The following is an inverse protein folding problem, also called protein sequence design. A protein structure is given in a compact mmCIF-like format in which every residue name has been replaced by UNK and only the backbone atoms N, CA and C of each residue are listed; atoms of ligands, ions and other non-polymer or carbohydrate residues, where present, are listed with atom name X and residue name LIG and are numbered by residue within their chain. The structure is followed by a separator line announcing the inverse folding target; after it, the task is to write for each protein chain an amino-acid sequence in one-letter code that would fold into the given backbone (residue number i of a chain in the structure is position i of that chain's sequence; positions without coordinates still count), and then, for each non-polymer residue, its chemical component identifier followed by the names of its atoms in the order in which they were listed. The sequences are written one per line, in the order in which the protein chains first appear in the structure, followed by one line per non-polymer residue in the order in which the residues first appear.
data_IF_866494242671
#
_entry.id   IF_866494242671
#
_cell.length_a   1.000
_cell.length_b   1.000
_cell.length_c   1.000
_cell.angle_alpha   90.00
_cell.angle_beta   90.00
_cell.angle_gamma   90.00
#
_symmetry.space_group_name_H-M   'P 1'
#
loop_
_entity.id
_entity.type
_entity.pdbx_description
1 polymer ?
#
# COMPACT_ATOMS: atom_id res chain seq x y z
N UNK A 1 10.80 11.73 10.88
CA UNK A 1 9.78 12.87 10.27
C UNK A 1 9.86 12.23 8.70
N UNK A 2 8.82 11.37 8.53
CA UNK A 2 8.64 11.24 6.99
C UNK A 2 7.81 12.22 6.22
N UNK A 3 8.29 12.59 4.92
CA UNK A 3 6.92 13.46 4.31
C UNK A 3 6.91 13.26 3.05
N UNK A 4 5.68 12.52 2.46
CA UNK A 4 5.57 12.41 1.14
C UNK A 4 5.07 12.74 -0.36
N UNK A 5 5.10 13.53 -0.62
CA UNK A 5 4.18 14.16 -1.70
C UNK A 5 4.25 13.38 -2.96
N UNK A 6 3.12 12.89 -3.45
CA UNK A 6 2.80 12.40 -5.18
C UNK A 6 1.80 13.31 -5.81
N UNK A 7 2.09 13.18 -6.91
CA UNK A 7 1.45 14.29 -7.76
C UNK A 7 0.54 15.30 -6.91
N UNK A 8 -0.35 16.03 -7.97
CA UNK A 8 -0.97 17.15 -7.04
C UNK A 8 -2.14 16.87 -6.47
N UNK A 9 -2.30 16.23 -6.40
CA UNK A 9 -3.58 15.29 -5.56
C UNK A 9 -3.53 14.32 -4.05
N UNK A 10 -2.19 14.04 -3.50
CA UNK A 10 -2.08 13.39 -2.53
C UNK A 10 -0.81 13.92 -1.57
N UNK A 11 -1.13 14.20 -0.59
CA UNK A 11 0.08 15.01 0.44
C UNK A 11 -0.04 13.93 1.74
N UNK A 12 1.13 13.22 2.44
CA UNK A 12 1.28 12.85 3.54
C UNK A 12 2.22 13.19 4.44
N UNK A 13 1.75 13.56 5.46
CA UNK A 13 2.88 13.87 6.51
C UNK A 13 2.76 12.99 7.79
N UNK A 14 3.90 12.92 8.58
CA UNK A 14 3.61 11.99 9.80
C UNK A 14 5.02 12.25 10.43
N UNK A 15 4.70 12.17 11.69
CA UNK A 15 6.08 12.06 12.96
C UNK A 15 6.00 10.69 13.44
N UNK A 16 7.01 10.11 13.96
CA UNK A 16 7.14 8.84 15.07
C UNK A 16 8.21 8.82 16.04
N UNK A 17 7.63 8.57 16.72
CA UNK A 17 8.91 8.19 17.54
C UNK A 17 8.84 6.68 18.48
N UNK A 18 10.11 6.45 18.58
CA UNK A 18 9.97 5.26 19.05
C UNK A 18 11.44 4.80 20.31
N UNK A 19 10.97 4.27 21.36
CA UNK A 19 12.30 3.87 22.46
C UNK A 19 12.24 2.39 22.66
N UNK A 20 13.17 2.53 23.83
CA UNK A 20 13.48 0.77 23.67
C UNK A 20 13.02 0.91 25.23
N UNK A 21 11.99 -0.39 25.71
CA UNK A 21 11.63 -0.87 26.76
C UNK A 21 12.29 -1.73 27.30
N UNK A 22 12.56 -1.93 28.24
CA UNK A 22 13.66 -2.95 29.00
C UNK A 22 14.89 -3.11 28.63
N UNK A 23 15.37 -4.90 29.13
CA UNK A 23 16.48 -4.98 28.38
C UNK A 23 16.63 -6.64 27.13
N UNK A 24 15.41 -6.45 26.86
CA UNK A 24 14.95 -7.93 26.01
C UNK A 24 14.88 -7.61 24.55
N UNK A 25 15.10 -5.95 24.13
CA UNK A 25 15.18 -4.93 22.76
C UNK A 25 13.67 -4.91 22.09
N UNK A 26 12.78 -4.66 23.36
CA UNK A 26 11.46 -4.38 23.31
C UNK A 26 11.53 -2.85 22.78
N UNK A 27 9.94 -2.37 21.90
CA UNK A 27 10.61 -0.74 21.32
C UNK A 27 9.13 -0.70 21.37
N UNK A 28 8.66 0.57 22.24
CA UNK A 28 7.28 1.18 22.08
C UNK A 28 7.78 2.72 21.26
N UNK A 29 6.35 2.29 20.38
CA UNK A 29 6.19 4.00 19.80
C UNK A 29 4.94 4.37 19.90
N UNK A 30 5.18 5.81 19.31
CA UNK A 30 3.76 6.45 19.29
C UNK A 30 3.92 7.64 17.99
N UNK A 31 2.58 7.27 17.01
CA UNK A 31 2.70 8.29 15.77
C UNK A 31 1.53 9.00 15.33
N UNK A 32 1.98 9.94 14.68
CA UNK A 32 1.18 10.74 14.13
C UNK A 32 1.14 11.02 12.62
N UNK A 33 0.20 10.93 11.78
CA UNK A 33 0.07 11.02 10.58
C UNK A 33 -1.13 11.54 10.20
N UNK A 34 -0.83 12.44 9.26
CA UNK A 34 -2.10 13.53 8.34
C UNK A 34 -1.81 12.98 6.97
N UNK A 35 -3.13 12.20 6.12
CA UNK A 35 -3.13 12.24 5.07
C UNK A 35 -4.21 13.11 4.32
N UNK A 36 -4.33 14.05 3.48
CA UNK A 36 -5.24 14.05 2.07
C UNK A 36 -5.11 13.97 1.09
N UNK A 37 -6.28 13.38 0.34
CA UNK A 37 -5.95 13.31 -1.30
C UNK A 37 -7.37 14.18 -2.18
N UNK A 38 -6.91 14.55 -3.36
CA UNK A 38 -8.32 15.37 -4.06
C UNK A 38 -8.16 14.70 -5.37
N UNK A 39 -8.92 13.48 -5.36
CA UNK A 39 -9.43 12.62 -7.15
C UNK A 39 -10.47 13.12 -7.63
N UNK A 40 -9.88 13.74 -8.56
CA UNK A 40 -10.72 14.06 -9.87
C UNK A 40 -11.22 12.60 -10.48
N UNK A 41 -12.49 12.19 -9.73
CA UNK A 41 -12.62 10.95 -10.59
C UNK A 41 -13.53 10.42 -11.90
N UNK A 42 -14.19 12.02 -11.89
CA UNK A 42 -14.62 11.77 -13.43
C UNK A 42 -15.33 13.28 -13.36
N UNK A 43 -16.15 13.33 -14.79
CA UNK A 43 -16.54 15.05 -15.18
C UNK A 43 -17.76 15.22 -14.25
N UNK A 44 -18.64 14.39 -13.74
CA UNK A 44 -19.55 14.20 -12.76
C UNK A 44 -19.00 14.55 -11.17
N UNK A 45 -18.15 14.48 -10.61
CA UNK A 45 -17.54 14.74 -9.34
C UNK A 45 -16.24 14.67 -8.81
N UNK A 46 -16.25 15.53 -7.81
CA UNK A 46 -14.49 15.25 -6.97
C UNK A 46 -14.81 14.70 -6.14
N UNK A 47 -13.85 13.61 -5.17
CA UNK A 47 -13.77 13.25 -3.78
C UNK A 47 -12.34 13.85 -3.14
N UNK A 48 -12.95 14.28 -2.23
CA UNK A 48 -11.86 14.78 -1.71
C UNK A 48 -11.58 14.25 -0.32
N UNK A 49 -10.95 13.97 0.71
CA UNK A 49 -10.48 12.91 1.47
C UNK A 49 -9.17 13.53 2.39
N UNK A 50 -9.76 13.45 3.67
CA UNK A 50 -8.47 13.86 4.88
C UNK A 50 -8.95 12.82 5.89
N UNK A 51 -7.48 12.68 6.16
CA UNK A 51 -7.29 11.54 7.52
C UNK A 51 -6.47 11.98 8.38
N UNK A 52 -6.56 12.12 9.64
CA UNK A 52 -5.67 12.47 10.93
C UNK A 52 -5.78 10.71 12.03
N UNK A 53 -4.36 10.53 12.11
CA UNK A 53 -4.17 9.59 12.92
C UNK A 53 -3.26 9.55 14.26
N UNK A 54 -3.12 9.26 15.04
CA UNK A 54 -2.10 8.78 16.38
C UNK A 54 -2.18 7.27 16.69
N UNK A 55 -1.46 6.76 16.65
CA UNK A 55 -0.68 5.77 16.69
C UNK A 55 0.11 4.92 17.69
N UNK A 56 0.10 4.13 18.80
CA UNK A 56 0.43 3.57 19.97
C UNK A 56 1.05 1.96 19.79
N UNK A 57 1.74 1.25 19.46
CA UNK A 57 2.75 0.24 19.03
C UNK A 57 3.86 0.05 20.21
N UNK A 58 3.79 -1.44 19.68
CA UNK A 58 4.87 -2.56 20.06
C UNK A 58 5.65 -3.17 19.23
N UNK A 59 6.86 -2.92 19.61
CA UNK A 59 7.83 -4.14 18.36
C UNK A 59 8.62 -5.20 19.70
N UNK A 60 8.10 -5.99 19.53
CA UNK A 60 8.69 -6.90 20.74
C UNK A 60 9.59 -7.94 19.92
N UNK A 61 11.13 -8.56 19.81
CA UNK A 61 11.57 -9.46 19.46
C UNK A 61 11.31 -10.86 20.27
N UNK A 62 10.77 -11.57 19.60
CA UNK A 62 10.59 -13.02 19.80
C UNK A 62 11.77 -13.99 19.28
N UNK A 63 11.86 -13.96 18.23
CA UNK A 63 13.31 -14.70 17.83
C UNK A 63 14.33 -14.09 16.91
N UNK A 64 15.61 -14.31 17.37
CA UNK A 64 17.00 -13.54 16.67
C UNK A 64 18.52 -14.39 16.82
N UNK A 65 18.70 -14.79 15.78
CA UNK A 65 19.95 -15.33 14.99
C UNK A 65 20.47 -14.75 14.49
N UNK A 66 21.40 -14.99 13.78
CA UNK A 66 22.30 -14.64 12.76
C UNK A 66 21.71 -14.21 11.62
N UNK A 67 20.91 -15.20 11.34
CA UNK A 67 20.18 -15.12 10.00
C UNK A 67 18.71 -14.74 9.74
N UNK A 68 18.23 -14.74 10.96
CA UNK A 68 16.78 -14.97 10.73
C UNK A 68 16.37 -14.29 12.34
N UNK A 69 14.78 -13.12 12.53
CA UNK A 69 14.36 -12.34 12.90
C UNK A 69 12.94 -12.51 13.08
N UNK A 70 12.58 -12.09 14.26
CA UNK A 70 10.99 -12.78 14.48
C UNK A 70 10.66 -11.61 15.45
N UNK A 71 9.65 -10.65 15.18
CA UNK A 71 9.25 -9.69 16.23
C UNK A 71 7.60 -9.59 16.14
N UNK A 72 7.25 -9.66 17.28
CA UNK A 72 6.00 -9.60 17.44
C UNK A 72 5.16 -7.89 17.53
N UNK A 73 4.55 -7.51 16.37
CA UNK A 73 3.70 -6.47 16.57
C UNK A 73 2.36 -5.95 17.23
N UNK A 74 2.16 -5.34 17.87
CA UNK A 74 0.97 -4.86 18.17
C UNK A 74 0.97 -3.53 18.39
N UNK A 75 -0.67 -3.49 18.58
CA UNK A 75 -0.45 -1.47 18.77
C UNK A 75 -2.12 -1.15 18.61
N UNK A 76 -2.02 -0.39 18.70
CA UNK A 76 -4.00 0.69 18.83
C UNK A 76 -3.41 1.92 17.89
N UNK A 77 -4.15 2.48 16.84
CA UNK A 77 -4.62 2.96 15.56
C UNK A 77 -6.17 3.66 16.05
N UNK A 78 -6.09 5.29 16.28
CA UNK A 78 -7.17 5.96 16.36
C UNK A 78 -7.00 7.22 15.02
N UNK A 79 -8.19 7.10 14.00
CA UNK A 79 -8.18 8.13 13.07
C UNK A 79 -9.55 8.52 12.62
N UNK A 80 -9.43 9.75 12.52
CA UNK A 80 -10.40 10.89 11.99
C UNK A 80 -10.76 10.86 10.64
N UNK A 81 -11.42 10.64 9.74
CA UNK A 81 -11.41 9.98 8.76
C UNK A 81 -12.85 11.27 8.35
N UNK A 82 -12.35 11.88 7.32
CA UNK A 82 -13.19 13.69 6.72
C UNK A 82 -13.11 13.23 5.46
N UNK A 83 -14.41 12.99 4.10
CA UNK A 83 -14.52 12.75 2.79
C UNK A 83 -15.55 13.58 2.52
N UNK A 84 -15.14 13.70 1.33
CA UNK A 84 -15.88 15.38 1.01
C UNK A 84 -16.43 14.74 -1.16
N UNK A 85 -17.63 14.83 -0.87
CA UNK A 85 -18.35 14.67 -2.54
C UNK A 85 -18.50 15.90 -2.86
N UNK A 86 -18.21 16.41 -4.11
CA UNK A 86 -18.96 17.92 -4.42
C UNK A 86 -18.86 17.96 -6.11
N UNK A 87 -20.11 17.60 -6.02
CA UNK A 87 -20.91 17.47 -7.20
C UNK A 87 -20.76 18.58 -8.62
N UNK A 88 -20.21 18.07 -9.92
CA UNK A 88 -20.06 18.86 -11.19
C UNK A 88 -21.11 19.20 -11.83
N UNK A 89 -21.99 18.02 -11.90
CA UNK A 89 -23.37 18.09 -12.86
C UNK A 89 -23.91 19.28 -12.89
N UNK A 90 -24.34 19.74 -14.17
CA UNK A 90 -25.14 20.85 -14.83
C UNK A 90 -26.38 20.71 -13.46
N UNK A 91 -26.92 21.67 -12.88
CA UNK A 91 -28.26 21.60 -12.01
C UNK A 91 -27.75 20.81 -10.40
N UNK A 92 -26.80 20.60 -10.53
CA UNK A 92 -26.54 19.70 -9.31
C UNK A 92 -25.30 20.56 -8.58
N UNK A 93 -24.38 21.38 -9.61
CA UNK A 93 -23.10 22.01 -9.15
C UNK A 93 -23.05 22.75 -7.64
N UNK A 94 -22.62 22.89 -7.28
CA UNK A 94 -22.18 23.38 -5.67
C UNK A 94 -22.47 22.58 -4.22
N UNK A 95 -22.92 21.13 -4.58
CA UNK A 95 -23.72 20.35 -3.20
C UNK A 95 -22.64 19.58 -3.17
N UNK A 96 -22.39 19.69 -2.19
CA UNK A 96 -21.21 19.40 -1.08
C UNK A 96 -21.94 18.20 -0.20
N UNK A 97 -21.54 17.03 -0.05
CA UNK A 97 -21.69 15.76 0.81
C UNK A 97 -20.57 15.76 1.63
N UNK A 98 -20.58 15.73 3.01
CA UNK A 98 -19.18 15.79 3.99
C UNK A 98 -19.79 14.26 4.53
N UNK A 99 -18.82 13.51 4.69
CA UNK A 99 -18.94 12.44 5.80
C UNK A 99 -17.90 12.45 6.47
N UNK A 100 -18.12 12.69 7.78
CA UNK A 100 -17.01 12.43 9.32
C UNK A 100 -17.32 10.60 9.74
N UNK A 101 -16.02 10.41 9.72
CA UNK A 101 -15.66 8.77 10.07
C UNK A 101 -14.66 8.69 11.16
N UNK A 102 -14.91 7.83 12.26
CA UNK A 102 -13.71 7.51 13.42
C UNK A 102 -13.84 6.13 13.11
N UNK A 103 -12.43 5.72 13.32
CA UNK A 103 -12.21 3.91 13.21
C UNK A 103 -11.33 4.39 14.45
N UNK A 104 -11.36 3.21 15.63
CA UNK A 104 -10.08 2.75 16.18
C UNK A 104 -9.90 1.44 16.02
N UNK A 105 -8.57 0.93 15.73
CA UNK A 105 -8.07 -0.09 15.03
C UNK A 105 -7.05 -0.77 16.18
N UNK A 106 -7.53 -2.01 16.64
CA UNK A 106 -6.34 -2.82 17.65
C UNK A 106 -5.73 -3.93 16.40
N UNK A 107 -4.70 -3.52 16.47
CA UNK A 107 -3.40 -5.21 15.94
C UNK A 107 -2.82 -6.02 16.25
N UNK A 108 -2.61 -7.14 16.00
CA UNK A 108 -1.00 -7.77 16.73
C UNK A 108 -0.99 -8.94 15.53
N UNK A 109 0.17 -9.43 15.90
CA UNK A 109 1.32 -10.55 14.56
C UNK A 109 2.49 -10.74 14.22
N UNK A 110 2.97 -10.40 14.10
CA UNK A 110 3.99 -10.94 13.64
C UNK A 110 4.99 -10.72 12.22
N UNK A 111 6.36 -9.88 12.12
CA UNK A 111 7.01 -9.91 10.93
C UNK A 111 8.54 -10.50 11.23
N UNK A 112 9.01 -10.94 10.08
CA UNK A 112 9.65 -11.61 10.21
C UNK A 112 10.80 -11.41 9.01
N UNK A 113 12.18 -11.57 9.13
CA UNK A 113 13.18 -11.57 7.93
C UNK A 113 14.20 -12.47 8.26
N UNK A 114 14.77 -13.07 6.48
CA UNK A 114 15.55 -14.48 6.91
C UNK A 114 16.71 -14.05 5.87
N UNK A 115 18.25 -14.31 6.44
CA UNK A 115 18.99 -13.61 5.50
C UNK A 115 19.98 -14.86 5.39
N UNK A 116 20.04 -15.33 4.14
CA UNK A 116 20.85 -16.54 3.68
C UNK A 116 21.92 -15.93 2.56
N UNK A 117 23.24 -16.73 2.53
CA UNK A 117 23.96 -16.12 1.57
C UNK A 117 23.93 -15.56 0.65
N UNK A 118 22.80 -16.57 -0.61
CA UNK A 118 22.41 -15.95 -1.52
C UNK A 118 20.54 -15.86 -1.94
N UNK A 119 20.09 -15.74 -0.60
CA UNK A 119 18.65 -15.46 -0.35
C UNK A 119 18.21 -14.43 0.81
N UNK A 120 17.34 -13.78 0.71
CA UNK A 120 16.48 -12.31 1.32
C UNK A 120 15.19 -13.10 1.50
N UNK A 121 14.64 -13.31 2.75
CA UNK A 121 13.05 -13.51 2.91
C UNK A 121 12.91 -12.13 3.75
N UNK A 122 11.50 -12.07 3.56
CA UNK A 122 10.84 -10.64 4.59
C UNK A 122 9.38 -11.12 4.27
N UNK A 123 8.67 -11.07 5.96
CA UNK A 123 7.25 -11.49 5.84
C UNK A 123 6.47 -11.01 6.70
N UNK A 124 5.44 -10.55 7.03
CA UNK A 124 4.65 -10.07 7.53
C UNK A 124 3.25 -10.98 7.85
N UNK A 125 2.54 -10.91 9.21
CA UNK A 125 0.78 -11.86 8.68
C UNK A 125 0.71 -10.89 10.41
N UNK A 126 -0.21 -10.17 10.41
CA UNK A 126 -1.10 -8.69 10.89
C UNK A 126 -2.74 -9.46 11.25
N UNK A 127 -2.97 -9.47 12.07
CA UNK A 127 -4.84 -9.66 12.88
C UNK A 127 -5.19 -8.63 12.69
N UNK A 128 -5.88 -7.90 12.35
CA UNK A 128 -6.73 -6.26 12.95
C UNK A 128 -8.30 -6.40 13.07
N UNK A 129 -8.47 -5.92 14.27
CA UNK A 129 -9.83 -5.50 14.70
C UNK A 129 -10.41 -4.18 14.85
N UNK A 130 -10.86 -3.80 14.26
CA UNK A 130 -11.68 -2.35 14.18
C UNK A 130 -12.80 -1.81 13.87
N UNK A 131 -12.95 -0.81 14.44
CA UNK A 131 -14.38 -0.42 15.32
C UNK A 131 -14.92 0.93 14.06
N UNK A 132 -15.34 0.91 13.48
CA UNK A 132 -15.64 2.19 12.73
C UNK A 132 -16.89 2.57 12.76
N UNK A 133 -16.96 4.48 12.52
CA UNK A 133 -18.46 4.73 13.27
C UNK A 133 -18.55 5.89 12.32
N UNK A 134 -19.90 6.71 11.63
CA UNK A 134 -20.34 7.66 11.17
C UNK A 134 -19.85 7.48 9.46
N UNK A 135 -19.97 5.79 8.90
CA UNK A 135 -19.63 5.57 7.62
C UNK A 135 -21.00 5.75 7.03
N UNK A 136 -22.13 4.98 7.81
CA UNK A 136 -23.31 4.56 7.48
C UNK A 136 -23.49 3.01 7.93
N UNK A 137 -24.70 2.49 7.70
CA UNK A 137 -25.15 1.05 8.00
C UNK A 137 -24.08 -0.18 6.89
N UNK A 138 -23.87 -0.10 6.04
CA UNK A 138 -23.46 -1.14 5.95
C UNK A 138 -22.12 -1.18 5.74
N UNK A 139 -20.95 -0.06 6.66
CA UNK A 139 -19.64 -0.15 6.74
C UNK A 139 -19.68 -0.26 8.51
N UNK A 140 -20.29 0.92 9.19
CA UNK A 140 -20.20 0.83 10.54
C UNK A 140 -20.23 -0.44 11.45
N UNK A 141 -19.66 0.00 12.75
CA UNK A 141 -19.36 -1.68 13.19
C UNK A 141 -18.31 -2.05 13.36
N UNK A 142 -17.65 -2.94 13.61
CA UNK A 142 -16.78 -4.04 14.46
C UNK A 142 -16.47 -4.74 13.13
N UNK A 143 -14.98 -4.59 12.51
CA UNK A 143 -14.70 -5.52 11.44
C UNK A 143 -13.30 -6.28 11.73
N UNK A 144 -13.17 -6.88 11.42
CA UNK A 144 -11.89 -7.95 11.44
C UNK A 144 -11.26 -8.31 9.68
N UNK A 145 -9.85 -8.43 9.98
CA UNK A 145 -8.97 -8.64 8.55
C UNK A 145 -7.65 -9.01 9.09
N UNK A 146 -7.26 -9.93 7.92
CA UNK A 146 -5.75 -10.63 8.43
C UNK A 146 -4.92 -10.03 7.11
N UNK A 147 -4.21 -9.87 7.29
CA UNK A 147 -2.89 -8.91 6.41
C UNK A 147 -1.87 -9.82 6.26
N UNK A 148 -1.04 -10.26 5.43
CA UNK A 148 0.01 -10.75 4.84
C UNK A 148 0.74 -10.45 4.02
N UNK A 149 2.04 -9.94 4.36
CA UNK A 149 2.85 -9.59 2.92
C UNK A 149 4.42 -10.58 3.40
N UNK A 150 4.73 -11.17 1.60
CA UNK A 150 5.77 -11.82 1.84
C UNK A 150 7.38 -11.02 0.47
N UNK A 151 8.24 -11.03 0.74
CA UNK A 151 9.45 -10.68 -0.21
C UNK A 151 10.14 -11.71 -0.17
N UNK A 152 10.21 -12.70 -1.25
CA UNK A 152 11.87 -13.53 -1.75
C UNK A 152 12.38 -12.68 -2.46
N UNK A 153 13.86 -12.89 -2.29
CA UNK A 153 14.57 -12.47 -3.15
C UNK A 153 15.68 -13.35 -3.42
N UNK A 154 16.22 -13.80 -4.49
CA UNK A 154 17.73 -14.62 -4.97
C UNK A 154 18.88 -14.20 -5.45
N UNK A 155 19.47 -14.04 -5.65
CA UNK A 155 20.37 -13.31 -5.87
C UNK A 155 21.47 -14.53 -6.57
N UNK A 156 22.11 -14.13 -7.83
CA UNK A 156 22.63 -14.95 -8.56
C UNK A 156 23.71 -14.36 -9.76
N UNK A 157 24.77 -13.87 -8.98
CA UNK A 157 25.89 -12.41 -9.61
C UNK A 157 25.92 -11.46 -9.54
N UNK A 158 25.23 -11.30 -10.89
CA UNK A 158 25.17 -10.10 -10.88
C UNK A 158 23.42 -9.47 -11.32
N UNK A 159 22.57 -10.09 -11.16
CA UNK A 159 21.27 -11.23 -11.01
C UNK A 159 20.38 -10.54 -9.68
N UNK A 160 19.15 -10.66 -9.44
CA UNK A 160 18.28 -11.26 -8.67
C UNK A 160 17.12 -11.16 -8.91
N UNK A 161 16.57 -12.22 -8.69
CA UNK A 161 14.80 -12.46 -8.65
C UNK A 161 14.25 -12.25 -7.54
N UNK A 162 12.80 -11.72 -8.04
CA UNK A 162 12.12 -11.19 -6.79
C UNK A 162 10.65 -11.38 -6.53
N UNK A 163 10.20 -11.97 -6.17
CA UNK A 163 8.88 -12.42 -5.29
C UNK A 163 8.20 -11.77 -4.74
N UNK A 164 6.62 -10.77 -4.78
CA UNK A 164 6.59 -10.53 -3.69
C UNK A 164 5.02 -11.07 -3.86
N UNK A 165 4.10 -10.66 -2.63
CA UNK A 165 2.84 -11.01 -2.54
C UNK A 165 2.76 -10.26 -1.54
N UNK A 166 1.18 -9.81 -1.78
CA UNK A 166 0.23 -8.94 -0.38
C UNK A 166 -1.11 -9.75 -0.17
N UNK A 167 -1.57 -10.02 0.36
CA UNK A 167 -3.40 -10.82 1.26
C UNK A 167 -3.70 -9.75 2.10
N UNK A 168 -4.70 -9.46 1.93
CA UNK A 168 -6.09 -8.96 2.71
C UNK A 168 -7.07 -10.06 2.87
N UNK A 169 -7.59 -10.35 3.84
CA UNK A 169 -9.06 -10.95 4.06
C UNK A 169 -9.51 -10.16 5.04
N UNK A 170 -10.91 -9.95 4.58
CA UNK A 170 -11.87 -9.31 5.83
C UNK A 170 -13.40 -10.27 5.95
N UNK A 171 -13.81 -9.85 7.31
CA UNK A 171 -15.15 -10.86 7.43
C UNK A 171 -16.20 -9.98 7.18
N UNK A 172 -15.95 -8.61 5.89
CA UNK A 172 -17.33 -7.92 5.82
C UNK A 172 -16.55 -6.63 5.52
N UNK A 173 -17.45 -6.17 5.03
CA UNK A 173 -17.50 -4.57 3.69
C UNK A 173 -16.66 -3.79 4.79
N UNK A 174 -15.48 -3.55 4.24
CA UNK A 174 -14.86 -2.17 4.84
C UNK A 174 -15.06 -1.03 4.53
N UNK A 175 -14.87 0.26 4.72
CA UNK A 175 -14.77 1.49 4.49
C UNK A 175 -12.97 1.83 3.37
N UNK A 176 -13.64 2.68 2.44
CA UNK A 176 -12.14 2.69 0.98
C UNK A 176 -11.07 3.12 2.45
N UNK A 177 -10.60 3.16 3.59
CA UNK A 177 -9.21 3.30 4.29
C UNK A 177 -8.70 2.34 4.65
N UNK A 178 -9.60 0.97 4.24
CA UNK A 178 -9.53 -0.32 5.11
C UNK A 178 -9.63 -1.17 4.09
N UNK A 179 -9.63 -0.73 2.82
CA UNK A 179 -10.02 -1.23 1.73
C UNK A 179 -8.62 -1.69 1.04
N UNK A 180 -8.14 -3.02 0.56
CA UNK A 180 -7.19 -3.87 -0.62
C UNK A 180 -7.44 -2.93 -1.55
N UNK A 181 -5.74 -2.37 -2.32
CA UNK A 181 -5.88 -1.57 -3.40
C UNK A 181 -4.93 -2.27 -4.40
N UNK A 182 -5.72 -3.30 -5.84
CA UNK A 182 -5.32 -3.36 -6.89
C UNK A 182 -3.33 -2.83 -7.44
N UNK A 183 -4.39 -1.18 -7.78
CA UNK A 183 -3.29 -1.13 -8.58
C UNK A 183 -2.38 0.01 -7.34
N UNK A 184 -1.68 1.01 -9.07
CA UNK A 184 -0.39 1.20 -8.23
C UNK A 184 1.08 1.61 -8.01
N UNK A 185 1.66 2.10 -7.90
CA UNK A 185 3.55 1.68 -7.75
C UNK A 185 3.67 0.16 -6.53
N UNK A 186 3.02 0.03 -5.95
CA UNK A 186 3.37 -0.87 -5.18
C UNK A 186 2.40 -1.94 -5.38
N UNK A 187 1.46 -2.15 -6.36
CA UNK A 187 0.39 -3.23 -6.59
C UNK A 187 0.63 -3.67 -7.83
N UNK A 188 -0.42 -3.89 -8.98
CA UNK A 188 -0.09 -4.09 -10.46
C UNK A 188 0.10 -2.46 -10.83
N UNK A 189 1.38 -2.13 -11.50
CA UNK A 189 1.59 -0.88 -11.83
C UNK A 189 1.20 -0.55 -13.08
N UNK A 190 0.31 -1.30 -13.53
CA UNK A 190 0.06 -0.68 -15.37
C UNK A 190 -1.12 -0.18 -14.58
N UNK A 191 -1.61 -0.03 -13.48
CA UNK A 191 -3.28 0.69 -13.36
C UNK A 191 -2.85 1.61 -12.18
N UNK A 192 -3.76 2.64 -12.34
CA UNK A 192 -3.57 3.71 -11.50
C UNK A 192 -3.73 3.17 -10.06
N UNK A 193 -3.61 4.21 -8.83
CA UNK A 193 -3.47 3.88 -7.27
C UNK A 193 -5.04 3.40 -6.54
N UNK A 194 -5.75 3.64 -7.75
CA UNK A 194 -7.25 3.76 -7.14
C UNK A 194 -7.70 2.93 -8.10
N UNK A 195 -7.35 1.83 -9.31
CA UNK A 195 -8.05 1.08 -9.50
C UNK A 195 -8.34 -0.21 -9.30
N UNK A 196 -8.83 -0.68 -8.76
CA UNK A 196 -9.27 -2.04 -8.15
C UNK A 196 -9.14 -1.98 -6.58
N UNK A 197 -10.47 -2.08 -6.08
CA UNK A 197 -10.45 -2.10 -4.73
C UNK A 197 -11.42 -2.95 -4.25
N UNK A 198 -11.22 -3.66 -2.98
CA UNK A 198 -12.15 -5.02 -2.36
C UNK A 198 -11.67 -4.81 -0.72
N UNK A 199 -12.93 -5.71 -0.36
CA UNK A 199 -12.34 -6.08 0.87
C UNK A 199 -11.12 -7.31 1.27
N UNK A 200 -11.28 -8.13 0.25
CA UNK A 200 -10.43 -9.69 0.32
C UNK A 200 -9.93 -9.34 -0.66
N UNK A 201 -8.88 -9.55 -1.06
CA UNK A 201 -7.39 -9.66 -2.37
C UNK A 201 -6.42 -9.93 -2.31
N UNK A 202 -5.44 -9.96 -3.37
CA UNK A 202 -4.22 -9.96 -3.62
C UNK A 202 -3.50 -9.43 -4.13
N UNK A 203 -2.03 -9.48 -4.32
CA UNK A 203 -1.28 -8.92 -5.66
C UNK A 203 -0.12 -9.76 -5.31
N UNK A 204 0.65 -10.11 -6.59
CA UNK A 204 1.64 -10.83 -6.86
C UNK A 204 2.36 -9.92 -8.09
N UNK A 205 4.06 -10.19 -7.45
CA UNK A 205 4.78 -9.72 -8.62
C UNK A 205 5.69 -10.75 -8.38
N UNK A 206 6.50 -10.82 -9.57
CA UNK A 206 7.67 -11.39 -10.53
C UNK A 206 8.50 -10.82 -11.05
N UNK A 207 9.56 -10.00 -10.30
CA UNK A 207 10.39 -8.96 -10.75
C UNK A 207 11.64 -9.94 -10.77
N UNK A 208 12.31 -9.81 -11.85
CA UNK A 208 13.98 -10.15 -12.58
C UNK A 208 14.84 -8.57 -12.75
N UNK A 209 15.91 -8.32 -11.69
CA UNK A 209 16.73 -7.13 -11.75
C UNK A 209 18.39 -7.60 -12.02
N UNK A 210 18.91 -6.62 -12.75
CA UNK A 210 20.10 -6.77 -13.39
C UNK A 210 21.28 -6.07 -13.32
N UNK A 211 22.38 -5.78 -12.61
CA UNK A 211 23.17 -4.87 -12.62
C UNK A 211 23.40 -4.37 -13.67
N UNK A 212 23.98 -3.24 -14.26
CA UNK A 212 24.23 -2.79 -15.89
C UNK A 212 25.88 -2.58 -15.62
N UNK A 213 26.32 -2.03 -16.92
CA UNK A 213 27.77 -0.97 -16.22
C UNK A 213 28.05 -0.32 -15.53
N UNK A 214 26.75 0.26 -15.31
CA UNK A 214 27.00 1.95 -14.50
C UNK A 214 26.52 1.22 -12.88
N UNK A 215 27.48 2.02 -12.12
CA UNK A 215 27.72 1.55 -10.75
C UNK A 215 26.37 1.75 -10.26
N UNK A 216 25.45 1.47 -9.05
CA UNK A 216 24.32 1.70 -8.77
C UNK A 216 23.61 1.92 -9.33
N UNK A 217 23.11 1.41 -10.88
CA UNK A 217 22.07 1.30 -12.24
C UNK A 217 22.28 0.01 -12.38
N UNK A 218 20.84 -0.74 -11.52
CA UNK A 218 20.06 -1.69 -12.51
C UNK A 218 18.91 -1.61 -13.16
N UNK A 219 18.80 -2.46 -14.12
CA UNK A 219 17.34 -2.50 -14.95
C UNK A 219 16.94 -3.86 -14.38
N UNK A 220 15.44 -3.79 -14.31
CA UNK A 220 14.42 -4.31 -14.41
C UNK A 220 13.13 -4.59 -15.20
N UNK A 221 12.50 -6.12 -15.32
CA UNK A 221 11.96 -6.47 -15.54
C UNK A 221 10.96 -7.47 -15.09
N UNK A 222 9.25 -6.89 -14.97
CA UNK A 222 8.39 -7.60 -14.13
C UNK A 222 6.99 -7.50 -14.71
N UNK A 223 6.20 -8.88 -14.30
CA UNK A 223 5.04 -9.00 -14.32
C UNK A 223 4.75 -8.98 -13.01
N UNK A 224 3.52 -8.09 -12.91
CA UNK A 224 2.07 -8.35 -11.72
C UNK A 224 1.21 -8.47 -11.76
N UNK A 225 0.48 -9.34 -10.99
CA UNK A 225 -1.31 -9.42 -11.21
C UNK A 225 -1.88 -9.37 -9.79
N UNK A 226 -3.23 -9.50 -9.70
CA UNK A 226 -3.94 -9.07 -8.66
C UNK A 226 -5.39 -9.25 -8.40
N UNK A 227 -6.12 -9.97 -7.69
CA UNK A 227 -7.38 -9.64 -7.32
C UNK A 227 -8.13 -9.24 -6.57
N UNK A 228 -9.16 -8.44 -6.56
CA UNK A 228 -10.06 -8.23 -5.20
C UNK A 228 -11.29 -8.53 -5.24
N UNK A 229 -12.15 -8.83 -4.50
CA UNK A 229 -13.79 -9.27 -3.77
C UNK A 229 -14.44 -8.35 -2.99
N UNK A 230 -15.08 -7.79 -3.05
CA UNK A 230 -16.18 -6.88 -1.83
C UNK A 230 -16.81 -7.80 -2.00
N UNK A 231 -17.44 -7.44 -0.63
CA UNK A 231 -18.53 -8.97 0.24
C UNK A 231 -20.10 -8.19 -0.69
N UNK A 232 -20.31 -7.10 -0.75
CA UNK A 232 -21.39 -6.83 -1.69
C UNK A 232 -21.43 -6.41 -3.05
N UNK A 233 -20.44 -6.93 -3.72
CA UNK A 233 -20.30 -7.27 -5.41
C UNK A 233 -20.05 -8.77 -5.72
N UNK A 234 -20.24 -9.21 -6.68
CA UNK A 234 -20.70 -10.21 -7.33
C UNK A 234 -19.32 -10.74 -8.43
N UNK A 235 -18.97 -9.65 -8.46
CA UNK A 235 -17.75 -9.60 -9.58
C UNK A 235 -16.64 -9.70 -8.50
N UNK A 236 -15.59 -10.64 -8.93
CA UNK A 236 -14.19 -10.52 -8.85
C UNK A 236 -13.57 -9.57 -9.93
N UNK A 237 -12.87 -8.40 -9.54
CA UNK A 237 -11.95 -7.50 -10.40
C UNK A 237 -10.33 -8.05 -10.41
N UNK A 238 -10.19 -8.22 -11.22
CA UNK A 238 -8.74 -8.69 -11.73
C UNK A 238 -7.98 -8.01 -12.71
N UNK A 239 -6.47 -7.59 -12.22
CA UNK A 239 -5.83 -6.95 -13.08
C UNK A 239 -4.27 -7.66 -13.34
N UNK A 240 -3.96 -7.27 -14.22
CA UNK A 240 -2.63 -7.84 -14.68
C UNK A 240 -1.84 -7.14 -15.77
N UNK A 241 -0.36 -6.90 -14.99
CA UNK A 241 0.33 -5.97 -16.18
C UNK A 241 2.09 -6.21 -16.22
N UNK A 242 2.54 -5.88 -17.07
CA UNK A 242 3.92 -5.94 -17.37
C UNK A 242 5.02 -4.88 -17.74
N UNK A 243 6.30 -4.86 -17.17
CA UNK A 243 6.56 -3.23 -17.28
C UNK A 243 8.07 -3.59 -17.35
N UNK A 244 8.83 -3.14 -17.10
CA UNK A 244 10.38 -2.54 -17.04
C UNK A 244 10.78 -1.01 -16.12
N UNK A 245 11.81 -1.03 -15.78
CA UNK A 245 12.13 -0.22 -15.01
C UNK A 245 13.40 0.14 -14.39
N UNK A 246 14.29 1.11 -13.91
CA UNK A 246 15.61 1.22 -13.71
C UNK A 246 15.42 1.36 -12.21
N UNK A 247 16.69 0.71 -11.18
CA UNK A 247 16.60 0.91 -10.04
C UNK A 247 17.97 2.08 -9.96
N UNK A 248 18.36 2.73 -8.94
CA UNK A 248 19.68 3.84 -9.27
C UNK A 248 19.92 3.90 -7.49
N UNK A 249 20.92 3.30 -7.18
CA UNK A 249 21.43 3.63 -6.10
C UNK A 249 22.72 4.95 -5.67
N UNK A 250 23.07 5.88 -5.33
CA UNK A 250 23.70 6.34 -4.88
C UNK A 250 24.30 6.60 -4.01
N UNK A 251 25.84 6.11 -3.51
CA UNK A 251 26.39 6.29 -2.55
C UNK A 251 25.38 5.48 -0.78
N UNK A 252 24.46 4.38 -1.23
CA UNK A 252 23.68 4.29 -0.23
C UNK A 252 23.02 5.28 0.79
N UNK A 253 22.70 6.35 0.09
CA UNK A 253 21.90 7.47 0.43
C UNK A 253 20.75 7.98 -0.57
N UNK A 254 20.93 7.88 -1.68
CA UNK A 254 19.83 8.45 -3.13
C UNK A 254 19.46 6.80 -3.36
N UNK A 255 17.90 7.00 -3.40
CA UNK A 255 17.19 6.04 -3.96
C UNK A 255 16.60 6.22 -5.49
N UNK A 256 16.35 6.18 -6.68
CA UNK A 256 15.47 6.59 -7.36
C UNK A 256 14.98 5.32 -8.25
N UNK A 257 13.62 5.38 -8.45
CA UNK A 257 12.77 4.07 -9.33
C UNK A 257 12.30 4.71 -10.41
N UNK A 258 12.43 3.93 -11.63
CA UNK A 258 11.01 4.39 -12.26
C UNK A 258 11.47 3.16 -13.25
N UNK A 259 9.46 3.25 -13.03
CA UNK A 259 8.77 2.02 -13.71
C UNK A 259 8.19 2.78 -15.01
N UNK A 260 7.78 1.88 -16.23
CA UNK A 260 7.21 1.74 -17.24
C UNK A 260 6.02 0.67 -16.97
N UNK A 261 4.86 0.72 -16.92
CA UNK A 261 4.07 -0.71 -16.68
C UNK A 261 2.77 -0.88 -17.79
N UNK A 262 2.60 -1.53 -18.40
CA UNK A 262 1.54 -1.63 -19.63
C UNK A 262 0.53 -2.87 -19.10
N UNK A 263 -0.80 -2.47 -19.57
CA UNK A 263 -1.96 -3.77 -18.93
C UNK A 263 -1.64 -4.85 -19.99
N UNK A 264 -2.03 -5.89 -19.36
CA UNK A 264 -2.04 -7.25 -19.92
C UNK A 264 -3.71 -7.62 -20.43
N UNK A 265 -4.12 -8.18 -21.08
CA UNK A 265 -5.51 -8.24 -21.53
C UNK A 265 -6.69 -6.94 -21.18
N UNK A 266 -5.82 -5.41 -21.40
CA UNK A 266 -7.36 -4.57 -21.26
C UNK A 266 -8.35 -4.63 -21.78
N UNK A 267 -9.60 -5.16 -21.30
CA UNK A 267 -10.71 -4.99 -21.82
C UNK A 267 -10.83 -3.70 -22.02
N UNK A 268 -11.09 -3.03 -23.95
CA UNK A 268 -11.54 -1.67 -23.70
C UNK A 268 -13.35 -1.42 -23.48
N UNK A 269 -13.08 -1.21 -22.41
CA UNK A 269 -14.70 -0.29 -21.74
C UNK A 269 -14.37 0.61 -23.11
N UNK A 270 -15.89 0.70 -23.07
CA UNK A 270 -16.16 1.33 -24.27
C UNK A 270 -16.66 2.59 -23.62
N UNK A 271 -16.45 3.06 -22.35
CA UNK A 271 -16.68 4.56 -21.67
C UNK A 271 -15.38 5.55 -21.24
N UNK A 272 -13.78 4.82 -21.66
CA UNK A 272 -13.78 6.14 -21.43
C UNK A 272 -12.05 5.28 -23.19
N UNK A 273 -12.23 6.85 -23.99
CA UNK A 273 -11.73 6.22 -24.92
C UNK A 273 -9.99 6.82 -24.99
N UNK A 274 -9.47 6.98 -23.76
CA UNK A 274 -8.46 7.85 -23.37
C UNK A 274 -7.70 6.69 -22.34
N UNK A 275 -8.04 5.54 -22.29
CA UNK A 275 -7.26 4.45 -21.49
C UNK A 275 -6.28 4.30 -22.01
N UNK A 276 -4.71 5.19 -22.32
CA UNK A 276 -3.57 4.98 -22.82
C UNK A 276 -3.01 3.63 -21.53
N UNK A 277 -2.78 2.47 -22.52
CA UNK A 277 -2.55 1.53 -22.06
C UNK A 277 -1.03 1.02 -21.00
N UNK A 278 -1.01 2.46 -20.52
CA UNK A 278 0.58 1.91 -19.68
C UNK A 278 0.43 3.17 -18.79
N UNK A 279 1.36 3.08 -17.77
CA UNK A 279 1.77 4.07 -16.42
C UNK A 279 2.86 4.20 -16.33
N UNK A 280 3.65 5.57 -15.85
CA UNK A 280 4.98 5.18 -15.56
C UNK A 280 5.02 6.03 -14.23
N UNK A 281 5.92 5.10 -13.39
CA UNK A 281 6.25 5.70 -12.12
C UNK A 281 7.62 6.19 -11.87
N UNK A 282 7.37 7.20 -10.96
CA UNK A 282 8.67 7.26 -10.53
C UNK A 282 8.86 8.36 -9.11
N UNK A 283 10.19 7.13 -8.57
CA UNK A 283 9.97 7.88 -6.98
C UNK A 283 11.85 7.88 -6.25
N UNK A 284 11.94 9.10 -5.83
CA UNK A 284 12.94 9.83 -5.05
C UNK A 284 13.21 9.44 -3.76
N UNK A 285 14.05 8.93 -3.19
CA UNK A 285 14.36 9.05 -1.95
C UNK A 285 15.47 9.35 -1.48
N UNK A 286 15.78 9.88 -0.14
CA UNK A 286 17.10 9.86 0.28
C UNK A 286 16.94 9.33 2.25
N UNK A 287 18.18 8.42 2.07
CA UNK A 287 18.26 8.06 3.73
C UNK A 287 19.20 9.33 3.90
N UNK A 288 18.98 9.66 5.59
CA UNK A 288 20.18 10.85 6.13
C UNK A 288 20.56 9.72 7.45
#
# INVERSE_FOLDING_TARGET
MNGMLTNHDTKNYGARYEAPVGRDGTRWGIGWSQSSYDLSTNSFYNSLGQSRGFSFYGLTPVYRDRMNRVTAIYGYDHRKIKDRLRLKAAGLAGIELTTEKMANVYHAGISGSQYLPNRFSQYSLIYWYGNLSGGGKSIDGDYHKLTSDLLHVIYDGKTNYRVQLSVQIANRNLDGSEMFYLGGMNGVRAYGASEGSGDIGFTATAEVRRQTGIKGLEAAAFIDTGAVKSHNAALIQHLSGWGVGLRYNLDNSWHAQLDYARKINAQRDKVEPRDHSGHMWFQLYKMF
#
